data_IF_063175757710
#
_entry.id   IF_063175757710
#
_cell.length_a   1.000
_cell.length_b   1.000
_cell.length_c   1.000
_cell.angle_alpha   90.00
_cell.angle_beta   90.00
_cell.angle_gamma   90.00
#
_symmetry.space_group_name_H-M   'P 1'
#
loop_
_entity.id
_entity.type
_entity.pdbx_description
1 polymer ?
#
# COMPACT_ATOMS: atom_id res chain seq x y z
N UNK A 1 32.11 18.64 0.97
CA UNK A 1 31.62 17.41 1.31
C UNK A 1 32.16 17.99 2.75
N UNK A 2 30.54 18.05 3.22
CA UNK A 2 30.31 18.22 4.66
C UNK A 2 30.38 17.51 5.35
N UNK A 3 30.91 17.71 6.25
CA UNK A 3 31.70 16.45 7.54
C UNK A 3 31.01 16.76 8.47
N UNK A 4 29.97 15.97 7.96
CA UNK A 4 28.75 15.13 9.28
C UNK A 4 29.84 14.98 10.80
N UNK A 5 29.11 16.31 11.48
CA UNK A 5 30.31 16.57 12.61
C UNK A 5 29.95 15.04 13.63
N UNK A 6 30.98 14.94 14.76
CA UNK A 6 31.10 13.95 15.59
C UNK A 6 30.32 13.71 16.42
N UNK A 7 29.19 14.70 16.64
CA UNK A 7 27.90 14.65 17.89
C UNK A 7 26.79 13.88 16.78
N UNK A 8 27.15 13.72 15.40
CA UNK A 8 25.84 12.62 15.10
C UNK A 8 26.20 11.37 15.06
N UNK A 9 27.91 10.48 14.84
CA UNK A 9 28.14 9.10 15.90
C UNK A 9 27.72 8.98 16.84
N UNK A 10 28.07 9.88 18.06
CA UNK A 10 27.74 9.27 19.42
C UNK A 10 26.05 9.37 19.62
N UNK A 11 24.99 10.54 18.86
CA UNK A 11 23.68 10.09 19.09
C UNK A 11 23.67 8.54 18.46
N UNK A 12 23.95 8.52 17.04
CA UNK A 12 23.57 6.85 16.84
C UNK A 12 24.17 5.63 17.26
N UNK A 13 25.22 6.05 17.83
CA UNK A 13 25.72 5.49 18.92
C UNK A 13 24.79 5.01 20.26
N UNK A 14 24.55 6.08 20.78
CA UNK A 14 23.65 5.77 21.68
C UNK A 14 22.16 5.49 21.71
N UNK A 15 21.49 5.26 20.48
CA UNK A 15 20.43 5.23 20.06
C UNK A 15 20.56 3.47 19.72
N UNK A 16 22.00 3.11 19.24
CA UNK A 16 22.64 1.58 18.63
C UNK A 16 22.46 0.71 20.12
N UNK A 17 22.72 1.57 21.25
CA UNK A 17 22.66 0.89 22.21
C UNK A 17 21.81 0.81 23.34
N UNK A 18 21.06 1.96 23.37
CA UNK A 18 19.41 1.66 23.52
C UNK A 18 18.92 0.73 22.60
N UNK A 19 19.08 0.56 21.74
CA UNK A 19 18.27 -0.64 20.30
C UNK A 19 19.02 -1.90 20.83
N UNK A 20 20.04 -2.00 21.82
CA UNK A 20 19.80 -3.58 22.32
C UNK A 20 19.41 -4.39 23.21
N UNK A 21 18.37 -3.13 23.67
CA UNK A 21 17.25 -3.24 24.50
C UNK A 21 16.59 -4.69 23.93
N UNK A 22 16.49 -5.80 24.72
CA UNK A 22 15.49 -6.81 23.76
C UNK A 22 13.93 -6.20 23.63
N UNK A 23 13.59 -5.48 24.80
CA UNK A 23 11.90 -5.20 24.78
C UNK A 23 11.60 -3.89 23.57
N UNK A 24 12.60 -3.05 24.01
CA UNK A 24 12.52 -2.52 22.59
C UNK A 24 12.33 -2.72 20.96
N UNK A 25 13.40 -3.54 20.68
CA UNK A 25 13.56 -4.50 19.24
C UNK A 25 11.69 -5.00 19.76
N UNK A 26 11.32 -6.30 20.45
CA UNK A 26 10.35 -6.39 20.58
C UNK A 26 8.83 -5.70 20.00
N UNK A 27 9.42 -4.54 20.87
CA UNK A 27 8.31 -3.28 20.66
C UNK A 27 8.32 -2.50 18.94
N UNK A 28 9.53 -2.43 18.29
CA UNK A 28 9.56 -1.98 17.00
C UNK A 28 9.17 -3.26 16.40
N UNK A 29 9.77 -4.19 16.02
CA UNK A 29 9.31 -5.32 15.48
C UNK A 29 7.53 -5.16 15.25
N UNK A 30 6.70 -5.18 16.83
CA UNK A 30 5.31 -4.75 16.71
C UNK A 30 4.78 -3.79 15.78
N UNK A 31 5.68 -3.19 16.03
CA UNK A 31 5.42 -1.50 15.18
C UNK A 31 5.45 -1.56 13.82
N UNK A 32 6.10 -1.93 13.38
CA UNK A 32 6.45 -2.18 11.80
C UNK A 32 5.32 -3.25 11.33
N UNK A 33 5.34 -4.45 12.07
CA UNK A 33 4.10 -5.43 11.64
C UNK A 33 2.61 -5.15 11.61
N UNK A 34 2.53 -4.10 12.82
CA UNK A 34 1.10 -3.27 12.31
C UNK A 34 0.83 -2.45 11.32
N UNK A 35 1.94 -1.67 11.04
CA UNK A 35 1.97 -0.61 9.96
C UNK A 35 2.15 -1.18 8.53
N UNK A 36 2.37 -2.36 8.69
CA UNK A 36 2.26 -3.29 7.28
C UNK A 36 1.07 -3.86 6.98
N UNK A 37 0.53 -4.63 8.00
CA UNK A 37 -0.77 -4.62 8.30
C UNK A 37 -1.91 -4.07 7.48
N UNK A 38 -1.48 -2.63 8.14
CA UNK A 38 -2.76 -1.79 8.18
C UNK A 38 -2.41 -1.19 7.20
N UNK A 39 -1.00 -0.98 5.83
CA UNK A 39 -0.58 -0.78 4.43
C UNK A 39 -1.53 -1.86 3.67
N UNK A 40 -1.61 -3.32 4.07
CA UNK A 40 -1.91 -4.14 3.08
C UNK A 40 -3.73 -3.83 3.06
N UNK A 41 -3.97 -3.92 4.09
CA UNK A 41 -5.71 -3.30 4.31
C UNK A 41 -6.04 -2.34 3.47
N UNK A 42 -5.41 -1.31 3.43
CA UNK A 42 -6.01 0.00 2.74
C UNK A 42 -5.48 -0.30 1.22
N UNK A 43 -4.55 -0.93 1.12
CA UNK A 43 -3.89 -1.60 -0.60
C UNK A 43 -5.47 -2.39 -0.82
N UNK A 44 -5.86 -3.56 -0.63
CA UNK A 44 -7.16 -4.26 -0.42
C UNK A 44 -8.26 -3.50 -0.89
N UNK A 45 -8.50 -2.73 -0.45
CA UNK A 45 -9.83 -1.80 0.41
C UNK A 45 -9.99 -0.86 -0.65
N UNK A 46 -8.60 -0.12 -1.29
CA UNK A 46 -9.07 0.54 -2.63
C UNK A 46 -8.96 -0.12 -3.90
N UNK A 47 -8.38 -1.07 -4.11
CA UNK A 47 -8.62 -2.20 -5.20
C UNK A 47 -10.09 -2.23 -5.33
N UNK A 48 -10.65 -3.31 -4.20
CA UNK A 48 -12.02 -3.51 -4.45
C UNK A 48 -13.04 -2.53 -4.61
N UNK A 49 -12.73 -1.24 -4.05
CA UNK A 49 -13.61 -0.15 -4.77
C UNK A 49 -13.35 0.45 -5.89
N UNK A 50 -12.33 0.07 -6.79
CA UNK A 50 -12.07 0.28 -8.01
C UNK A 50 -13.09 -0.89 -9.17
N UNK A 51 -12.96 -1.52 -8.83
CA UNK A 51 -13.54 -2.64 -9.11
C UNK A 51 -14.59 -2.56 -9.31
N UNK A 52 -15.67 -2.26 -7.56
CA UNK A 52 -16.88 -2.11 -8.26
C UNK A 52 -17.22 -0.72 -8.94
N UNK A 53 -16.20 0.44 -9.25
CA UNK A 53 -17.10 1.19 -9.69
C UNK A 53 -16.47 1.00 -10.98
N UNK A 54 -16.01 0.40 -11.60
CA UNK A 54 -16.09 -0.40 -12.62
C UNK A 54 -17.08 -1.00 -13.19
N UNK A 55 -16.80 -2.05 -12.34
CA UNK A 55 -18.27 -2.79 -12.54
C UNK A 55 -19.76 -1.85 -12.94
N UNK A 56 -20.00 -1.05 -12.28
CA UNK A 56 -21.36 -0.23 -11.88
C UNK A 56 -21.15 0.79 -13.50
N UNK A 57 -19.88 0.97 -13.87
CA UNK A 57 -19.80 1.79 -15.12
C UNK A 57 -19.96 0.50 -16.21
N UNK A 58 -19.29 -0.53 -16.08
CA UNK A 58 -19.78 -1.42 -17.57
C UNK A 58 -21.75 -1.67 -17.35
N UNK A 59 -22.30 -1.91 -16.37
CA UNK A 59 -23.57 -1.99 -16.13
C UNK A 59 -24.21 -0.70 -17.15
N UNK A 60 -23.50 0.02 -16.97
CA UNK A 60 -24.13 1.47 -17.65
C UNK A 60 -23.68 1.73 -18.65
N UNK A 61 -23.13 0.50 -19.42
CA UNK A 61 -22.58 0.67 -20.97
C UNK A 61 -21.75 1.77 -21.26
N UNK A 62 -20.94 2.05 -20.16
CA UNK A 62 -19.96 3.35 -20.28
C UNK A 62 -18.68 2.92 -21.50
N UNK A 63 -18.14 3.54 -22.02
CA UNK A 63 -16.76 2.92 -22.97
C UNK A 63 -15.58 2.84 -22.01
N UNK A 64 -15.60 1.70 -22.86
CA UNK A 64 -13.99 0.91 -21.93
C UNK A 64 -12.75 1.70 -21.69
N UNK A 65 -12.99 2.53 -22.94
CA UNK A 65 -11.63 3.53 -22.82
C UNK A 65 -11.62 4.65 -21.67
N UNK A 66 -12.83 5.06 -21.43
CA UNK A 66 -13.40 5.89 -20.10
C UNK A 66 -13.25 5.46 -19.12
N UNK A 67 -13.71 4.05 -18.94
CA UNK A 67 -13.56 3.45 -17.49
C UNK A 67 -12.21 2.93 -17.36
N UNK A 68 -11.11 2.67 -18.17
CA UNK A 68 -9.97 2.55 -18.18
C UNK A 68 -9.03 4.10 -17.26
N UNK A 69 -9.27 5.16 -17.99
CA UNK A 69 -8.87 6.08 -17.38
C UNK A 69 -9.45 6.48 -16.00
N UNK A 70 -10.77 6.64 -15.60
CA UNK A 70 -11.46 6.96 -14.43
C UNK A 70 -11.00 5.77 -13.00
N UNK A 71 -10.94 4.37 -13.44
CA UNK A 71 -10.72 3.37 -12.43
C UNK A 71 -9.08 2.92 -12.35
N UNK A 72 -8.00 3.19 -13.39
CA UNK A 72 -6.91 3.12 -13.90
C UNK A 72 -6.76 1.66 -13.72
N UNK A 73 -7.79 0.79 -14.11
CA UNK A 73 -7.49 -0.72 -14.15
C UNK A 73 -7.36 -1.22 -15.70
N UNK A 74 -6.10 -1.90 -15.75
CA UNK A 74 -6.23 -2.23 -17.19
C UNK A 74 -7.47 -3.13 -17.99
N UNK A 75 -7.18 -3.18 -19.47
CA UNK A 75 -8.10 -3.85 -20.14
C UNK A 75 -8.32 -5.49 -19.83
N UNK A 76 -7.56 -6.07 -19.32
CA UNK A 76 -7.79 -7.04 -18.75
C UNK A 76 -8.23 -7.69 -17.40
N UNK A 77 -8.06 -6.63 -16.67
CA UNK A 77 -8.87 -6.57 -15.39
C UNK A 77 -10.38 -6.52 -15.63
N UNK A 78 -10.72 -5.51 -16.62
CA UNK A 78 -12.19 -5.16 -17.00
C UNK A 78 -12.55 -6.25 -17.47
N UNK A 79 -11.75 -6.96 -18.68
CA UNK A 79 -12.37 -8.18 -19.41
C UNK A 79 -12.84 -9.62 -18.35
N UNK A 80 -11.91 -9.46 -16.80
CA UNK A 80 -12.59 -10.50 -16.18
C UNK A 80 -13.84 -9.93 -15.27
N UNK A 81 -13.56 -8.72 -14.88
CA UNK A 81 -14.69 -8.22 -13.99
C UNK A 81 -16.18 -8.52 -15.00
N UNK A 82 -15.66 -7.78 -16.52
CA UNK A 82 -17.37 -8.49 -17.71
C UNK A 82 -17.62 -10.01 -17.78
N UNK A 83 -16.56 -10.74 -17.41
CA UNK A 83 -16.60 -12.54 -17.58
C UNK A 83 -17.39 -12.72 -16.31
N UNK A 84 -17.06 -12.45 -14.52
CA UNK A 84 -17.68 -12.37 -13.50
C UNK A 84 -18.59 -12.23 -13.12
N UNK A 85 -19.21 -10.87 -14.13
CA UNK A 85 -20.72 -10.58 -14.18
C UNK A 85 -21.54 -11.54 -14.88
N UNK A 86 -21.00 -12.06 -15.89
CA UNK A 86 -21.79 -12.87 -17.18
C UNK A 86 -21.84 -14.36 -16.91
N UNK A 87 -21.34 -14.39 -15.89
CA UNK A 87 -21.44 -15.40 -15.23
C UNK A 87 -22.51 -16.05 -14.13
#
# INVERSE_FOLDING_TARGET
MAKQGPMLEIGVDKLRIASMDPKIRMQYEAREKALKDMASLRGEGRQEERERMAIGMLEKEMDLDLIMELTKLSQAELMELKNKLNN
#
